data_IF_478835910416
#
_entry.id   IF_478835910416
#
_cell.length_a   1.000
_cell.length_b   1.000
_cell.length_c   1.000
_cell.angle_alpha   90.00
_cell.angle_beta   90.00
_cell.angle_gamma   90.00
#
_symmetry.space_group_name_H-M   'P 1'
#
loop_
_entity.id
_entity.type
_entity.pdbx_description
1 polymer ?
#
# COMPACT_ATOMS: atom_id res chain seq x y z
N UNK A 1 15.89 18.52 7.92
CA UNK A 1 16.06 17.53 8.26
C UNK A 1 15.35 15.96 7.85
N UNK A 2 15.79 15.08 8.00
CA UNK A 2 15.30 13.95 8.09
C UNK A 2 13.66 14.02 8.78
N UNK A 3 13.74 14.42 10.43
CA UNK A 3 12.08 15.02 10.71
C UNK A 3 11.03 15.88 10.11
N UNK A 4 11.42 16.27 8.85
CA UNK A 4 10.59 17.06 8.31
C UNK A 4 9.45 16.60 7.06
N UNK A 5 10.36 14.85 6.74
CA UNK A 5 9.53 14.15 5.86
C UNK A 5 8.81 13.42 6.10
N UNK A 6 7.54 12.91 6.25
CA UNK A 6 6.76 12.18 6.85
C UNK A 6 6.53 10.96 6.17
N UNK A 7 6.45 10.35 4.79
CA UNK A 7 6.23 9.38 4.27
C UNK A 7 7.22 9.37 3.01
N UNK A 8 7.73 7.96 2.32
CA UNK A 8 7.98 8.28 1.08
C UNK A 8 6.42 6.92 0.39
N UNK A 9 6.35 7.53 -0.78
CA UNK A 9 5.26 6.68 -1.58
C UNK A 9 5.70 6.44 -2.84
N UNK A 10 5.86 4.55 -2.96
CA UNK A 10 6.22 4.06 -3.96
C UNK A 10 5.33 3.29 -4.81
N UNK A 11 4.63 3.00 -6.47
CA UNK A 11 4.58 1.72 -6.85
C UNK A 11 5.63 0.77 -6.84
N UNK A 12 4.93 -0.33 -6.42
CA UNK A 12 6.05 -1.19 -6.28
C UNK A 12 6.86 -1.47 -7.71
N UNK A 13 5.72 -2.03 -8.63
CA UNK A 13 6.24 -1.75 -10.02
C UNK A 13 5.60 -0.67 -10.49
N UNK A 14 6.26 0.77 -10.90
CA UNK A 14 5.40 1.34 -11.85
C UNK A 14 4.99 1.31 -13.00
N UNK A 15 3.40 1.36 -13.40
CA UNK A 15 2.45 0.12 -14.22
C UNK A 15 2.44 1.14 -15.18
N UNK A 16 1.70 2.61 -15.12
CA UNK A 16 1.75 3.94 -16.15
C UNK A 16 2.89 4.40 -16.89
N UNK A 17 3.70 4.33 -16.24
CA UNK A 17 4.94 4.86 -16.56
C UNK A 17 5.95 3.97 -17.42
N UNK A 18 5.62 3.06 -17.43
CA UNK A 18 6.06 1.89 -18.35
C UNK A 18 6.28 0.58 -17.93
N UNK A 19 5.88 -0.07 -16.91
CA UNK A 19 6.22 -1.16 -16.31
C UNK A 19 7.41 -1.51 -15.97
N UNK A 20 7.96 -0.43 -14.94
CA UNK A 20 9.40 -0.56 -14.53
C UNK A 20 9.90 -1.27 -13.08
N UNK A 21 10.18 -2.64 -13.82
CA UNK A 21 10.45 -3.74 -12.66
C UNK A 21 11.69 -3.02 -11.68
N UNK A 22 11.53 -2.63 -10.38
CA UNK A 22 12.71 -2.27 -9.61
C UNK A 22 14.34 -3.33 -10.19
N UNK A 23 14.88 -2.62 -9.68
CA UNK A 23 16.31 -3.51 -9.41
C UNK A 23 16.40 -4.10 -8.04
N UNK A 24 17.19 -5.35 -7.76
CA UNK A 24 17.96 -5.92 -7.08
C UNK A 24 18.41 -5.06 -5.93
N UNK A 25 17.54 -5.45 -4.60
CA UNK A 25 17.75 -4.15 -3.51
C UNK A 25 17.51 -2.93 -3.52
N UNK A 26 16.54 -2.20 -4.31
CA UNK A 26 15.91 -0.99 -4.61
C UNK A 26 15.51 -0.40 -3.52
N UNK A 27 14.06 -1.24 -3.35
CA UNK A 27 12.90 -1.64 -2.57
C UNK A 27 13.82 -1.92 -0.76
N UNK A 28 14.25 -2.52 -1.17
CA UNK A 28 15.31 -3.18 0.74
C UNK A 28 15.91 -1.57 1.09
N UNK A 29 16.66 -0.91 0.06
CA UNK A 29 17.40 -0.34 0.18
C UNK A 29 16.65 1.20 0.91
N UNK A 30 15.23 1.89 0.26
CA UNK A 30 14.37 2.50 0.69
C UNK A 30 13.94 2.11 2.24
N UNK A 31 13.38 0.61 2.23
CA UNK A 31 13.02 0.47 3.24
C UNK A 31 13.80 0.65 4.62
N UNK A 32 14.86 0.64 4.57
CA UNK A 32 16.19 0.60 5.23
C UNK A 32 16.41 2.10 5.56
N UNK A 33 16.44 2.86 4.72
CA UNK A 33 16.50 4.74 4.84
C UNK A 33 15.07 4.82 5.76
N UNK A 34 13.68 4.46 5.59
CA UNK A 34 12.54 5.14 6.33
C UNK A 34 12.76 4.47 7.65
N UNK A 35 13.29 3.29 7.82
CA UNK A 35 13.58 2.87 9.41
C UNK A 35 14.86 3.41 10.09
N UNK A 36 15.50 3.89 9.16
CA UNK A 36 16.47 4.66 9.79
C UNK A 36 16.16 6.18 10.40
N UNK A 37 15.28 6.65 9.40
CA UNK A 37 14.84 8.15 10.04
C UNK A 37 13.34 8.18 10.28
N UNK A 38 12.47 7.35 10.68
CA UNK A 38 11.34 7.33 10.93
C UNK A 38 10.63 7.59 10.00
N UNK A 39 10.44 7.47 8.78
CA UNK A 39 9.88 8.26 7.52
C UNK A 39 8.83 7.00 7.14
N UNK A 40 7.76 6.95 7.33
CA UNK A 40 6.38 6.09 6.92
C UNK A 40 6.72 5.45 5.28
N UNK A 41 6.57 4.26 5.59
CA UNK A 41 7.08 3.70 3.56
C UNK A 41 5.25 2.86 3.24
N UNK A 42 4.92 3.71 1.86
CA UNK A 42 4.16 3.29 1.63
C UNK A 42 4.37 2.70 0.35
N UNK A 43 3.52 1.36 0.09
CA UNK A 43 3.71 1.28 -1.50
C UNK A 43 2.10 0.69 -2.23
N UNK A 44 2.29 1.63 -3.45
CA UNK A 44 1.02 1.94 -3.74
C UNK A 44 0.97 0.31 -5.12
N UNK A 45 -0.07 -0.83 -4.37
CA UNK A 45 0.10 -1.75 -5.16
C UNK A 45 -1.28 -1.69 -5.96
N UNK A 46 -2.18 -0.45 -6.54
CA UNK A 46 -3.61 -0.32 -7.27
C UNK A 46 -3.05 -1.04 -8.44
N UNK A 47 -2.10 -1.18 -9.31
CA UNK A 47 -2.10 -1.88 -10.26
C UNK A 47 -1.63 -3.39 -9.87
N UNK A 48 -0.43 -3.36 -9.10
CA UNK A 48 -0.04 -4.88 -8.93
C UNK A 48 0.06 -5.78 -8.06
N UNK A 49 -1.04 -5.08 -7.24
CA UNK A 49 -1.38 -5.74 -6.50
C UNK A 49 -2.71 -7.15 -7.14
N UNK A 50 -3.00 -8.09 -5.85
CA UNK A 50 -4.18 -9.02 -6.24
C UNK A 50 -3.74 -9.95 -7.45
N UNK A 51 -2.41 -10.54 -7.19
CA UNK A 51 -2.17 -11.55 -8.13
C UNK A 51 -1.49 -11.37 -10.01
N UNK A 52 -1.70 -9.31 -10.41
CA UNK A 52 -1.09 -9.41 -11.21
C UNK A 52 0.18 -9.67 -11.70
N UNK A 53 1.49 -9.66 -10.51
CA UNK A 53 2.75 -9.70 -10.89
C UNK A 53 2.50 -11.67 -10.77
N UNK A 54 1.84 -12.51 -10.44
CA UNK A 54 1.86 -13.58 -10.55
C UNK A 54 2.27 -13.81 -8.55
N UNK A 55 2.07 -13.14 -7.43
CA UNK A 55 1.97 -13.30 -6.23
C UNK A 55 0.94 -12.29 -5.65
N UNK A 56 0.43 -12.44 -4.14
CA UNK A 56 -0.36 -11.63 -3.58
C UNK A 56 -0.36 -10.45 -3.92
N UNK A 57 0.68 -9.52 -3.64
CA UNK A 57 0.85 -8.19 -3.92
C UNK A 57 2.33 -8.02 -4.61
N UNK A 58 3.08 -7.19 -5.55
CA UNK A 58 4.23 -7.06 -6.20
C UNK A 58 5.36 -7.21 -4.87
N UNK A 59 4.97 -6.49 -4.05
CA UNK A 59 6.08 -6.73 -2.41
C UNK A 59 6.28 -7.73 -2.16
N UNK A 60 5.44 -8.85 -2.55
CA UNK A 60 6.41 -9.99 -2.65
C UNK A 60 7.10 -10.91 -2.84
N UNK A 61 7.87 -10.21 -4.07
CA UNK A 61 8.55 -10.64 -4.88
C UNK A 61 10.19 -10.24 -4.32
N UNK A 62 9.81 -9.14 -3.73
CA UNK A 62 10.86 -8.29 -2.81
C UNK A 62 11.42 -8.71 -1.21
N UNK A 63 10.58 -9.10 -0.79
CA UNK A 63 10.80 -9.16 0.62
C UNK A 63 10.92 -8.03 1.39
N UNK A 64 9.59 -7.34 0.78
CA UNK A 64 9.83 -6.38 1.62
C UNK A 64 8.38 -5.54 2.10
N UNK A 65 8.10 -5.36 3.54
CA UNK A 65 6.97 -5.24 3.94
C UNK A 65 6.79 -3.36 4.40
N UNK A 66 5.73 -2.71 3.53
CA UNK A 66 5.67 -1.25 4.25
C UNK A 66 4.57 -1.07 5.30
N UNK A 67 4.95 0.15 5.35
CA UNK A 67 4.02 0.52 6.64
C UNK A 67 2.55 1.06 6.62
N UNK A 68 2.38 1.11 5.25
CA UNK A 68 1.04 1.21 4.46
C UNK A 68 1.17 0.86 2.87
N UNK A 69 -0.22 -0.07 2.45
CA UNK A 69 0.17 -0.46 1.22
C UNK A 69 -1.72 -0.14 0.79
N UNK A 70 -1.11 0.66 -0.42
CA UNK A 70 -2.84 1.19 -1.09
C UNK A 70 -3.17 -0.21 -1.93
N UNK A 71 -4.18 -0.05 -2.18
CA UNK A 71 -4.64 -1.03 -3.13
C UNK A 71 -6.16 -1.00 -3.68
N UNK A 72 -6.28 -1.25 -4.65
CA UNK A 72 -8.19 -1.58 -5.57
C UNK A 72 -8.05 -2.27 -6.79
N UNK A 73 -8.76 -2.02 -7.90
CA UNK A 73 -8.62 -2.62 -9.29
C UNK A 73 -8.82 -3.99 -9.20
N UNK A 74 -7.51 -4.72 -8.61
CA UNK A 74 -7.61 -6.37 -8.88
C UNK A 74 -8.40 -7.01 -7.79
N UNK A 75 -8.49 -5.74 -6.80
CA UNK A 75 -9.61 -6.20 -5.14
C UNK A 75 -10.32 -7.03 -5.50
N UNK A 76 -11.47 -6.03 -6.35
CA UNK A 76 -12.66 -7.26 -6.72
C UNK A 76 -12.81 -7.48 -8.45
N UNK A 77 -11.32 -6.92 -8.78
CA UNK A 77 -11.79 -7.33 -10.60
C UNK A 77 -12.19 -6.34 -11.56
N UNK A 78 -12.81 -5.05 -11.22
CA UNK A 78 -13.35 -3.74 -11.47
C UNK A 78 -14.87 -4.41 -11.37
N UNK A 79 -15.78 -5.28 -10.68
CA UNK A 79 -16.96 -5.08 -10.71
C UNK A 79 -17.26 -4.30 -9.99
N UNK A 80 -17.24 -3.98 -8.49
CA UNK A 80 -17.64 -2.78 -8.11
C UNK A 80 -16.75 -1.72 -7.88
N UNK A 81 -16.65 -0.01 -7.78
CA UNK A 81 -15.68 0.58 -7.09
C UNK A 81 -15.08 0.29 -5.37
N UNK A 82 -14.23 -0.24 -5.67
CA UNK A 82 -13.10 -0.42 -3.85
C UNK A 82 -12.37 -0.32 -3.98
N UNK A 83 -11.46 0.29 -3.30
CA UNK A 83 -9.71 1.15 -2.38
C UNK A 83 -10.28 0.81 -1.29
N UNK A 84 -8.61 0.65 -0.62
CA UNK A 84 -8.48 0.64 0.57
C UNK A 84 -7.20 0.85 1.09
N UNK A 85 -6.78 0.89 2.25
CA UNK A 85 -4.96 1.46 2.32
C UNK A 85 -5.54 -0.25 3.79
N UNK A 86 -4.53 -0.85 3.37
CA UNK A 86 -3.97 -2.04 4.22
C UNK A 86 -3.09 -1.10 5.47
N UNK A 87 -2.82 -1.14 6.76
CA UNK A 87 -1.87 -0.01 8.03
C UNK A 87 -1.56 -1.21 8.76
N UNK A 88 -0.20 -1.04 8.95
CA UNK A 88 0.46 -1.44 9.70
C UNK A 88 -0.18 -1.42 11.73
N UNK A 89 0.36 -2.74 12.55
CA UNK A 89 -0.64 -2.41 13.70
C UNK A 89 0.34 -1.42 14.36
N UNK A 90 0.98 -1.34 14.18
CA UNK A 90 1.90 0.56 15.12
C UNK A 90 1.32 1.65 14.61
N UNK A 91 1.21 1.89 13.56
CA UNK A 91 0.07 2.88 12.72
C UNK A 91 -1.31 2.73 13.21
N UNK A 92 -2.03 1.46 13.27
CA UNK A 92 -2.96 1.06 13.73
C UNK A 92 -3.42 1.63 15.36
N UNK A 93 -2.25 1.32 16.37
CA UNK A 93 -2.10 1.44 17.27
C UNK A 93 -2.65 2.90 17.91
N UNK A 94 -1.70 3.99 17.11
CA UNK A 94 -2.19 5.46 17.00
C UNK A 94 -3.57 5.52 17.25
N UNK A 95 -4.55 5.13 16.44
CA UNK A 95 -5.71 5.64 15.88
C UNK A 95 -6.75 4.44 17.24
N UNK A 96 -6.39 3.15 18.00
CA UNK A 96 -6.67 3.28 19.13
C UNK A 96 -7.41 4.27 20.06
N UNK A 97 -6.99 4.91 20.75
CA UNK A 97 -6.86 5.98 21.72
C UNK A 97 -7.16 7.43 20.63
N UNK A 98 -6.57 7.78 19.56
CA UNK A 98 -6.93 9.11 19.16
C UNK A 98 -8.21 8.55 17.65
N UNK A 99 -9.27 9.39 17.67
CA UNK A 99 -10.04 9.23 16.29
C UNK A 99 -9.11 9.63 14.85
N UNK A 100 -9.38 9.00 14.03
CA UNK A 100 -9.09 9.20 13.22
C UNK A 100 -10.15 9.69 11.86
N UNK A 101 -9.85 11.36 11.80
CA UNK A 101 -11.08 11.80 11.43
C UNK A 101 -11.50 11.66 9.88
N UNK A 102 -10.91 11.05 9.82
CA UNK A 102 -11.07 10.71 8.08
C UNK A 102 -12.57 9.16 7.83
N UNK A 103 -13.26 9.53 6.58
CA UNK A 103 -14.64 8.64 6.47
C UNK A 103 -14.91 9.22 5.28
N UNK A 104 -15.48 8.50 4.43
CA UNK A 104 -15.99 8.62 3.17
C UNK A 104 -17.93 7.78 3.10
N UNK A 105 -18.36 8.46 2.75
CA UNK A 105 -19.72 8.20 2.72
C UNK A 105 -20.23 6.52 2.57
N UNK A 106 -19.28 6.37 1.44
CA UNK A 106 -19.22 4.55 0.85
C UNK A 106 -17.75 3.55 1.58
N UNK A 107 -17.22 3.98 2.07
CA UNK A 107 -16.49 3.33 3.10
C UNK A 107 -16.96 1.95 3.90
N UNK A 108 -16.46 0.77 3.41
CA UNK A 108 -17.55 -0.27 3.87
C UNK A 108 -18.15 -0.80 3.13
N UNK A 109 -18.58 -0.02 1.57
CA UNK A 109 -19.92 -0.57 1.26
C UNK A 109 -20.53 -2.17 1.09
N UNK A 110 -21.25 -2.58 1.60
CA UNK A 110 -21.32 -4.32 1.72
C UNK A 110 -21.39 -4.63 0.12
N UNK A 111 -21.61 -4.13 -1.11
CA UNK A 111 -22.04 -4.71 -1.84
C UNK A 111 -20.81 -4.35 -2.65
N UNK A 112 -19.78 -3.48 -2.71
CA UNK A 112 -18.34 -3.21 -2.83
C UNK A 112 -17.27 -4.74 -2.06
N UNK A 113 -17.64 -4.75 -0.99
CA UNK A 113 -17.19 -5.77 0.17
C UNK A 113 -17.49 -6.90 -0.38
N UNK A 114 -18.89 -7.59 -0.98
CA UNK A 114 -19.37 -8.71 -0.87
C UNK A 114 -18.89 -9.33 -2.37
N UNK A 115 -18.12 -8.52 -3.27
CA UNK A 115 -17.71 -8.63 -4.58
C UNK A 115 -16.12 -9.05 -4.41
N UNK A 116 -15.54 -8.54 -3.39
CA UNK A 116 -14.04 -8.77 -3.08
C UNK A 116 -13.79 -10.43 -2.19
N UNK A 117 -14.96 -10.96 -1.86
CA UNK A 117 -15.00 -12.02 -1.47
C UNK A 117 -15.14 -13.37 -2.41
#
# INVERSE_FOLDING_TARGET
GPSTIAAIILETIPGTAGIMTPPPGYLAGVREICDRYGIVFVLDEVMAGFGRTGAWFAADHFDVVPDLLTFAKGVNSGYVPLGGVAISAEIAATFETRPYPGGLTYSGHPLACAAAV
#
